data_IF_889484621565
#
_entry.id   IF_889484621565
#
_cell.length_a   1.000
_cell.length_b   1.000
_cell.length_c   1.000
_cell.angle_alpha   90.00
_cell.angle_beta   90.00
_cell.angle_gamma   90.00
#
_symmetry.space_group_name_H-M   'P 1'
#
loop_
_entity.id
_entity.type
_entity.pdbx_description
1 polymer ?
#
# COMPACT_ATOMS: atom_id res chain seq x y z
N UNK A 1 -7.52 -16.04 -34.30
CA UNK A 1 -7.44 -17.04 -32.75
C UNK A 1 -8.24 -16.39 -31.71
N UNK A 2 -9.48 -16.76 -31.84
CA UNK A 2 -10.81 -16.76 -30.75
C UNK A 2 -10.36 -16.94 -29.31
N UNK A 3 -10.29 -16.15 -28.50
CA UNK A 3 -10.01 -16.34 -27.17
C UNK A 3 -11.30 -17.04 -26.29
N UNK A 4 -11.87 -18.56 -26.39
CA UNK A 4 -12.80 -18.53 -26.05
C UNK A 4 -12.64 -17.83 -24.02
N UNK A 5 -13.66 -17.11 -23.56
CA UNK A 5 -13.67 -16.81 -22.16
C UNK A 5 -14.79 -18.26 -21.84
N UNK A 6 -14.06 -19.11 -21.27
CA UNK A 6 -14.85 -19.92 -19.84
C UNK A 6 -15.52 -19.08 -19.14
N UNK A 7 -16.61 -19.25 -19.23
CA UNK A 7 -17.77 -18.49 -18.02
C UNK A 7 -17.47 -19.73 -17.17
N UNK A 8 -16.71 -19.61 -16.16
CA UNK A 8 -16.93 -20.28 -15.09
C UNK A 8 -19.04 -19.96 -14.81
N UNK A 9 -19.72 -21.41 -14.75
CA UNK A 9 -21.31 -21.02 -14.48
C UNK A 9 -21.30 -20.59 -12.90
N UNK A 10 -20.58 -19.61 -11.98
CA UNK A 10 -20.83 -19.33 -10.66
C UNK A 10 -22.77 -18.46 -10.72
N UNK A 11 -22.81 -19.04 -9.91
CA UNK A 11 -24.37 -18.02 -9.46
C UNK A 11 -23.84 -16.99 -9.23
N UNK A 12 -24.85 -15.87 -10.27
CA UNK A 12 -24.86 -13.88 -9.73
C UNK A 12 -24.74 -13.42 -8.62
N UNK A 13 -23.90 -13.28 -8.24
CA UNK A 13 -23.66 -12.43 -6.76
C UNK A 13 -24.70 -11.54 -6.80
N UNK A 14 -25.39 -11.68 -5.78
CA UNK A 14 -26.61 -10.78 -5.36
C UNK A 14 -25.90 -9.52 -5.02
N UNK A 15 -26.09 -8.21 -5.63
CA UNK A 15 -25.65 -7.09 -6.08
C UNK A 15 -26.36 -6.11 -4.66
N UNK A 16 -26.89 -6.70 -4.26
CA UNK A 16 -27.46 -5.81 -2.88
C UNK A 16 -26.43 -5.71 -1.89
N UNK A 17 -25.32 -4.96 -1.08
CA UNK A 17 -25.32 -4.98 0.51
C UNK A 17 -25.65 -5.38 1.17
N UNK A 18 -25.44 -5.92 1.81
CA UNK A 18 -26.36 -6.93 3.13
C UNK A 18 -26.27 -5.83 4.48
N UNK A 19 -27.05 -5.22 4.81
CA UNK A 19 -26.92 -4.04 6.09
C UNK A 19 -26.23 -4.87 7.18
N UNK A 20 -25.47 -3.90 8.09
CA UNK A 20 -24.71 -4.36 8.86
C UNK A 20 -25.97 -5.09 10.07
N UNK A 21 -26.97 -5.03 10.00
CA UNK A 21 -28.36 -5.38 10.70
C UNK A 21 -28.53 -6.82 10.00
N UNK A 22 -28.88 -7.01 9.01
CA UNK A 22 -28.61 -7.90 8.31
C UNK A 22 -27.78 -8.91 8.28
N UNK A 23 -26.71 -9.01 8.64
CA UNK A 23 -25.85 -9.49 8.90
C UNK A 23 -25.84 -10.18 10.29
N UNK A 24 -26.13 -9.48 11.19
CA UNK A 24 -26.00 -10.15 12.39
C UNK A 24 -27.36 -10.27 12.52
N UNK A 25 -28.55 -10.13 12.28
CA UNK A 25 -29.75 -11.21 12.60
C UNK A 25 -29.52 -12.38 11.91
N UNK A 26 -28.64 -12.58 11.10
CA UNK A 26 -29.07 -13.98 10.32
C UNK A 26 -28.29 -14.94 11.45
N UNK A 27 -29.61 -16.37 10.82
CA UNK A 27 -29.17 -17.07 11.89
C UNK A 27 -27.94 -17.86 11.91
N UNK A 28 -27.38 -18.66 12.29
CA UNK A 28 -26.19 -18.69 12.78
C UNK A 28 -25.92 -20.72 11.84
N UNK A 29 -25.00 -20.18 10.98
CA UNK A 29 -25.19 -20.98 9.64
C UNK A 29 -24.53 -22.19 10.53
N UNK A 30 -25.27 -23.68 10.68
CA UNK A 30 -25.15 -24.74 11.16
C UNK A 30 -24.67 -25.21 9.49
N UNK A 31 -23.32 -26.28 10.18
CA UNK A 31 -22.80 -27.02 9.11
C UNK A 31 -21.12 -26.83 8.77
N UNK A 32 -21.01 -27.86 7.68
CA UNK A 32 -19.41 -27.59 7.31
C UNK A 32 -19.36 -26.08 6.90
N UNK A 33 -18.67 -25.37 7.14
CA UNK A 33 -17.97 -23.97 6.45
C UNK A 33 -16.58 -24.15 5.55
N UNK A 34 -17.07 -23.95 4.50
CA UNK A 34 -15.80 -23.81 3.26
C UNK A 34 -15.05 -22.45 2.89
N UNK A 35 -13.92 -22.49 3.29
CA UNK A 35 -13.12 -21.42 2.38
C UNK A 35 -12.61 -21.49 1.33
N UNK A 36 -13.33 -20.97 0.05
CA UNK A 36 -12.30 -20.24 -0.44
C UNK A 36 -11.36 -19.31 -1.54
N UNK A 37 -10.06 -20.05 -1.51
CA UNK A 37 -8.87 -19.24 -1.89
C UNK A 37 -8.73 -19.38 -3.22
N UNK A 38 -8.85 -17.96 -3.80
CA UNK A 38 -8.24 -17.42 -4.60
C UNK A 38 -7.34 -17.39 -5.37
N UNK A 39 -6.89 -18.14 -6.37
CA UNK A 39 -5.67 -18.14 -7.13
C UNK A 39 -5.51 -17.73 -8.29
N UNK A 40 -4.68 -17.16 -9.08
CA UNK A 40 -3.69 -16.06 -8.03
C UNK A 40 -3.85 -15.66 -7.11
N UNK A 41 -3.05 -15.37 -5.85
CA UNK A 41 -3.51 -14.65 -4.93
C UNK A 41 -2.09 -13.81 -4.36
N UNK A 42 -2.19 -12.99 -3.32
CA UNK A 42 -1.05 -12.13 -2.82
C UNK A 42 -1.17 -10.82 -2.64
N UNK A 43 -0.45 -9.87 -2.41
CA UNK A 43 -0.04 -8.56 -2.74
C UNK A 43 0.37 -8.25 -4.51
N UNK A 44 0.27 -6.85 -4.75
CA UNK A 44 0.80 -6.40 -6.31
C UNK A 44 2.03 -6.35 -5.99
N UNK A 45 2.68 -5.77 -7.04
CA UNK A 45 3.91 -5.83 -7.14
C UNK A 45 4.18 -4.74 -6.41
N UNK A 46 3.22 -3.78 -6.77
CA UNK A 46 3.81 -2.23 -6.16
C UNK A 46 3.73 -2.36 -4.29
N UNK A 47 2.92 -3.16 -3.59
CA UNK A 47 3.12 -3.22 -2.31
C UNK A 47 4.30 -4.43 -2.29
N UNK A 48 4.44 -5.68 -2.80
CA UNK A 48 5.38 -6.28 -2.69
C UNK A 48 7.14 -5.45 -2.37
N UNK A 49 6.99 -4.71 -3.58
CA UNK A 49 8.53 -3.79 -3.67
C UNK A 49 8.37 -2.86 -2.54
N UNK A 50 6.89 -2.29 -1.91
CA UNK A 50 7.75 -1.69 -0.63
C UNK A 50 7.72 -2.06 0.25
N UNK A 51 7.79 -3.11 0.51
CA UNK A 51 7.97 -4.21 2.19
C UNK A 51 9.45 -4.58 1.58
N UNK A 52 9.45 -5.20 0.39
CA UNK A 52 11.05 -5.44 0.49
C UNK A 52 11.89 -4.60 0.45
N UNK A 53 11.36 -3.22 -0.08
CA UNK A 53 12.97 -1.89 -0.02
C UNK A 53 12.86 -1.56 2.07
N UNK A 54 11.74 -1.95 2.66
CA UNK A 54 12.00 -1.53 3.91
C UNK A 54 12.52 -2.73 4.68
N UNK A 55 12.92 -4.06 4.60
CA UNK A 55 13.28 -5.13 4.57
C UNK A 55 14.89 -4.91 4.37
N UNK A 56 14.93 -4.92 3.43
CA UNK A 56 16.41 -4.62 2.80
C UNK A 56 17.25 -2.91 3.26
N UNK A 57 16.71 -2.27 3.36
CA UNK A 57 16.66 -1.27 4.23
C UNK A 57 17.16 -1.47 5.55
N UNK A 58 16.70 -2.36 6.36
CA UNK A 58 16.87 -2.50 7.87
C UNK A 58 18.30 -3.90 7.78
N UNK A 59 18.08 -4.76 6.91
CA UNK A 59 19.04 -5.91 6.49
C UNK A 59 20.59 -5.04 5.88
N UNK A 60 20.35 -3.70 5.36
CA UNK A 60 22.19 -3.50 4.69
C UNK A 60 22.21 -2.43 5.82
N UNK A 61 21.27 -1.52 6.24
CA UNK A 61 21.86 -0.36 7.36
C UNK A 61 21.74 -0.76 8.74
N UNK A 62 20.87 -1.69 9.16
CA UNK A 62 20.64 -2.02 10.50
C UNK A 62 19.22 -0.93 10.93
N UNK A 63 18.66 -1.48 12.32
CA UNK A 63 17.51 -0.68 12.81
C UNK A 63 18.40 0.44 13.89
N UNK A 64 17.83 1.55 13.70
CA UNK A 64 16.36 1.93 13.18
C UNK A 64 16.46 2.22 12.00
N UNK A 65 15.32 1.90 10.97
CA UNK A 65 14.55 2.33 10.23
C UNK A 65 13.07 3.51 10.05
N UNK A 66 13.51 4.29 9.93
CA UNK A 66 12.33 5.66 9.69
C UNK A 66 11.11 4.73 8.77
N UNK A 67 10.09 4.77 9.18
CA UNK A 67 8.99 4.33 7.75
C UNK A 67 7.71 6.10 7.80
N UNK A 68 8.03 6.77 6.65
CA UNK A 68 6.56 7.74 6.63
C UNK A 68 5.63 7.12 6.81
N UNK A 69 4.69 7.38 7.80
CA UNK A 69 3.34 6.97 7.33
C UNK A 69 3.23 5.35 6.92
N UNK A 70 2.37 4.38 7.17
CA UNK A 70 2.15 3.18 6.89
C UNK A 70 2.60 2.49 5.65
N UNK A 71 3.56 2.02 5.31
CA UNK A 71 4.34 1.57 3.99
C UNK A 71 3.36 0.80 2.91
N UNK A 72 2.48 0.47 3.61
CA UNK A 72 1.15 -0.05 2.78
C UNK A 72 0.27 -0.38 4.33
N UNK A 73 -1.17 -0.32 3.90
CA UNK A 73 -2.26 -0.19 4.74
C UNK A 73 -3.00 -1.83 5.10
N UNK A 74 -1.67 -2.75 5.67
CA UNK A 74 -1.78 -3.62 6.37
C UNK A 74 -1.49 -3.77 7.68
N UNK A 75 -2.17 -4.07 8.74
CA UNK A 75 -1.54 -4.20 9.99
C UNK A 75 -0.39 -4.95 10.56
N UNK A 76 -0.60 -6.49 9.74
CA UNK A 76 0.16 -7.12 10.07
C UNK A 76 1.44 -7.06 9.45
N UNK A 77 1.82 -6.17 8.11
CA UNK A 77 2.91 -5.95 7.50
C UNK A 77 3.99 -5.53 8.58
N UNK A 78 3.08 -4.06 9.05
CA UNK A 78 3.39 -2.82 9.49
C UNK A 78 4.04 -3.29 10.79
N UNK A 79 3.21 -4.03 11.56
CA UNK A 79 3.69 -5.14 13.13
C UNK A 79 4.60 -5.50 12.68
N UNK A 80 4.11 -6.87 11.44
CA UNK A 80 5.82 -7.18 11.66
C UNK A 80 7.79 -6.51 11.33
N UNK A 81 7.38 -5.72 10.30
CA UNK A 81 8.34 -4.67 10.22
C UNK A 81 8.99 -4.02 11.86
N UNK A 82 8.01 -3.49 12.47
CA UNK A 82 8.23 -2.83 13.67
C UNK A 82 8.93 -3.77 14.39
N UNK A 83 8.74 -5.38 14.41
CA UNK A 83 9.73 -6.28 15.30
C UNK A 83 10.98 -6.34 14.72
N UNK A 84 10.82 -5.77 13.79
CA UNK A 84 12.45 -6.16 13.26
C UNK A 84 13.24 -4.91 12.75
N UNK A 85 12.55 -3.66 13.91
CA UNK A 85 13.46 -2.04 14.02
C UNK A 85 12.83 -1.16 13.11
N UNK A 86 11.90 -1.32 12.53
CA UNK A 86 11.28 -0.08 11.54
C UNK A 86 10.54 0.51 12.38
N UNK A 87 10.42 2.06 12.46
CA UNK A 87 9.80 2.96 13.69
C UNK A 87 9.10 3.93 12.31
N UNK A 88 7.75 3.58 12.92
CA UNK A 88 6.93 4.37 11.98
C UNK A 88 6.37 5.91 12.24
N UNK A 89 6.58 7.03 11.69
CA UNK A 89 6.05 8.05 11.60
C UNK A 89 4.99 9.00 10.76
N UNK A 90 4.29 9.49 11.69
CA UNK A 90 3.58 10.54 10.28
C UNK A 90 4.19 11.42 9.76
N UNK A 91 4.98 12.08 10.21
CA UNK A 91 5.75 13.04 9.48
C UNK A 91 7.29 13.45 9.54
N UNK A 92 7.92 14.00 8.48
CA UNK A 92 9.60 13.86 8.77
C UNK A 92 10.03 14.43 9.84
N UNK A 93 9.46 15.25 10.11
CA UNK A 93 10.31 16.35 11.64
C UNK A 93 10.33 15.57 13.09
N UNK A 94 9.56 14.54 12.84
CA UNK A 94 9.63 13.22 13.95
C UNK A 94 11.22 11.96 13.68
N UNK A 95 11.33 12.58 12.47
CA UNK A 95 12.81 11.61 12.24
C UNK A 95 14.19 12.26 12.49
N UNK A 96 14.79 11.79 13.19
CA UNK A 96 16.16 12.63 13.45
C UNK A 96 16.92 12.89 12.41
N UNK A 97 17.88 13.89 12.44
CA UNK A 97 18.24 14.65 11.30
C UNK A 97 19.61 13.33 10.97
N UNK A 98 19.79 13.83 9.52
CA UNK A 98 20.40 12.61 9.04
C UNK A 98 20.19 11.06 9.26
N UNK A 99 19.04 11.19 9.64
CA UNK A 99 18.61 9.65 9.05
C UNK A 99 17.90 8.78 8.33
N UNK A 100 17.76 7.46 8.14
CA UNK A 100 17.17 6.98 6.82
C UNK A 100 15.64 7.32 7.35
N UNK A 101 14.82 7.43 5.97
CA UNK A 101 13.80 7.62 6.28
C UNK A 101 12.93 6.60 4.69
N UNK A 102 11.88 5.63 4.90
CA UNK A 102 11.30 5.24 3.56
C UNK A 102 10.04 5.66 3.55
N UNK A 103 9.58 6.22 1.96
CA UNK A 103 8.53 6.86 1.57
C UNK A 103 7.59 5.57 1.36
N UNK A 104 6.40 5.48 1.28
CA UNK A 104 5.31 4.57 1.24
C UNK A 104 5.09 4.34 -0.14
N UNK A 105 4.88 3.69 -0.79
CA UNK A 105 4.04 3.14 -2.05
C UNK A 105 3.04 4.42 -2.57
N UNK A 106 2.50 5.08 -1.53
CA UNK A 106 1.56 5.99 -2.47
C UNK A 106 2.09 7.54 -2.67
N UNK A 107 3.50 7.32 -2.55
CA UNK A 107 4.43 8.55 -3.13
C UNK A 107 4.55 9.57 -1.66
N UNK A 108 5.16 10.61 -2.23
CA UNK A 108 4.68 12.01 -1.32
C UNK A 108 4.85 13.03 -1.94
N UNK A 109 4.35 14.08 -1.68
CA UNK A 109 4.14 15.87 -2.32
C UNK A 109 5.84 16.06 -2.76
N UNK A 110 6.21 16.80 -3.13
CA UNK A 110 7.08 17.60 -3.42
C UNK A 110 8.02 18.27 -2.33
N UNK A 111 6.68 19.41 -1.65
CA UNK A 111 7.07 19.56 0.10
C UNK A 111 7.70 18.38 0.70
N UNK A 112 7.33 17.11 1.00
CA UNK A 112 7.78 16.10 1.71
C UNK A 112 9.61 15.89 1.18
N UNK A 113 9.78 16.29 -0.01
CA UNK A 113 11.01 16.01 -0.43
C UNK A 113 11.65 16.59 0.22
N UNK A 114 11.05 18.54 -0.20
CA UNK A 114 12.07 19.44 0.22
C UNK A 114 12.16 18.95 2.02
N UNK A 115 11.32 19.05 2.71
CA UNK A 115 11.10 18.59 3.98
C UNK A 115 12.81 17.91 4.31
N UNK A 116 12.40 16.43 4.08
CA UNK A 116 13.30 15.61 4.09
C UNK A 116 14.98 16.32 4.05
N UNK A 117 14.97 16.76 2.47
CA UNK A 117 16.33 17.57 2.05
C UNK A 117 17.14 18.07 3.28
N UNK A 118 15.98 19.22 3.95
CA UNK A 118 16.35 20.38 4.59
C UNK A 118 16.76 19.44 5.92
N UNK A 119 16.71 18.45 6.12
CA UNK A 119 16.83 17.98 7.34
C UNK A 119 17.69 16.76 7.09
N UNK A 120 18.37 16.90 5.72
CA UNK A 120 19.73 15.91 5.79
C UNK A 120 19.14 14.02 5.99
N UNK A 121 17.70 14.07 5.80
CA UNK A 121 17.37 12.79 5.22
C UNK A 121 18.08 11.81 4.46
N UNK A 122 18.19 10.68 4.96
CA UNK A 122 18.89 9.55 3.54
C UNK A 122 17.92 8.95 3.34
N UNK A 123 16.84 9.54 2.04
CA UNK A 123 15.37 9.44 1.39
C UNK A 123 15.50 8.07 1.31
N UNK A 124 14.75 6.45 1.07
CA UNK A 124 14.21 5.64 0.17
C UNK A 124 13.03 5.58 -0.73
N UNK A 125 12.70 6.12 -2.21
CA UNK A 125 11.35 6.34 -2.81
C UNK A 125 11.05 4.93 -2.74
N UNK A 126 9.91 4.73 -1.77
CA UNK A 126 9.19 3.02 -2.05
C UNK A 126 7.83 3.32 -3.02
N UNK A 127 7.61 4.70 -3.50
CA UNK A 127 6.81 4.60 -4.50
C UNK A 127 6.35 3.70 -5.72
N UNK A 128 5.13 3.27 -5.63
CA UNK A 128 4.76 2.25 -6.89
C UNK A 128 4.78 3.06 -8.00
N UNK A 129 5.53 2.10 -9.21
CA UNK A 129 6.05 3.04 -10.27
C UNK A 129 4.41 3.09 -11.10
N UNK A 130 3.61 2.65 -10.97
CA UNK A 130 1.96 2.88 -11.60
C UNK A 130 1.24 3.82 -10.91
N UNK A 131 1.74 4.10 -9.39
CA UNK A 131 1.23 5.72 -8.89
C UNK A 131 2.31 6.75 -9.38
N UNK A 132 3.41 6.38 -9.83
CA UNK A 132 4.32 7.14 -10.56
C UNK A 132 3.63 7.93 -11.75
N UNK A 133 3.38 7.11 -12.42
CA UNK A 133 2.87 7.18 -13.60
C UNK A 133 1.51 8.00 -13.23
N UNK A 134 0.53 7.56 -12.74
CA UNK A 134 -0.46 8.58 -12.40
C UNK A 134 0.07 10.21 -12.08
N UNK A 135 0.83 10.05 -11.15
CA UNK A 135 1.20 11.57 -11.08
C UNK A 135 1.88 12.41 -11.94
N UNK A 136 2.27 11.71 -12.56
CA UNK A 136 3.33 12.65 -13.78
C UNK A 136 1.83 12.77 -14.49
N UNK A 137 0.57 11.62 -15.63
CA UNK A 137 -0.52 12.03 -16.07
C UNK A 137 -1.03 13.06 -15.07
N UNK A 138 -1.49 13.39 -14.01
CA UNK A 138 -1.99 14.22 -13.50
C UNK A 138 -1.14 15.68 -13.39
N UNK A 139 0.12 15.84 -13.44
CA UNK A 139 0.77 17.00 -13.52
C UNK A 139 0.79 16.83 -15.49
N UNK A 140 0.89 16.66 -16.13
CA UNK A 140 0.76 17.00 -17.85
C UNK A 140 -0.95 17.39 -17.63
N UNK A 141 -1.84 16.71 -17.27
CA UNK A 141 -3.03 16.92 -17.22
C UNK A 141 -3.32 18.51 -17.30
N UNK A 142 -2.58 19.09 -15.31
CA UNK A 142 -3.56 20.33 -15.01
C UNK A 142 -2.36 21.33 -15.75
N UNK A 143 -1.34 20.98 -16.76
CA UNK A 143 -0.21 22.00 -17.37
C UNK A 143 -1.32 21.85 -19.12
N UNK A 144 -1.91 21.38 -19.65
CA UNK A 144 -2.91 21.18 -20.50
C UNK A 144 -3.86 21.42 -20.48
N UNK A 145 -4.34 22.33 -19.29
CA UNK A 145 -5.87 22.73 -18.46
C UNK A 145 -6.98 22.01 -18.69
N UNK A 146 -6.61 20.60 -18.50
CA UNK A 146 -7.64 19.74 -18.58
C UNK A 146 -8.43 19.59 -16.59
N UNK A 147 -9.99 19.83 -16.51
CA UNK A 147 -9.88 19.26 -15.20
C UNK A 147 -9.90 17.83 -14.87
N UNK A 148 -9.18 17.59 -14.11
CA UNK A 148 -8.52 16.32 -12.86
C UNK A 148 -10.01 16.02 -12.09
N UNK A 149 -10.85 15.01 -12.11
CA UNK A 149 -12.06 14.71 -11.45
C UNK A 149 -11.22 13.60 -10.70
#
# INVERSE_FOLDING_TARGET
MSTETIALGLPPVPRERRSRADVEAAAPVTGEKKVLLATPRGYCAGVDRAVIAVEKALEHYGAPVYVRKEIVHNKFVVESLTKRGAIFVQETDEVPEGARVVFSAHGVSPAVHEAAATRHLATIDATCPLVTKVHREAVRFAKEDYDII
#
